data_IF_030505317207
#
_entry.id   IF_030505317207
#
_cell.length_a   1.000
_cell.length_b   1.000
_cell.length_c   1.000
_cell.angle_alpha   90.00
_cell.angle_beta   90.00
_cell.angle_gamma   90.00
#
_symmetry.space_group_name_H-M   'P 1'
#
loop_
_entity.id
_entity.type
_entity.pdbx_description
1 polymer ?
#
# COMPACT_ATOMS: atom_id res chain seq x y z
N UNK A 1 17.60 -15.61 -4.50
CA UNK A 1 18.67 -14.22 -4.72
C UNK A 1 18.93 -13.32 -5.51
N UNK A 2 18.90 -13.26 -6.75
CA UNK A 2 18.63 -12.33 -8.11
C UNK A 2 17.57 -11.72 -8.71
N UNK A 3 16.40 -12.28 -8.46
CA UNK A 3 14.97 -11.55 -8.76
C UNK A 3 14.80 -10.01 -7.97
N UNK A 4 14.80 -10.34 -6.60
CA UNK A 4 15.01 -9.56 -5.53
C UNK A 4 16.08 -8.41 -6.06
N UNK A 5 17.39 -8.77 -5.82
CA UNK A 5 18.50 -7.46 -6.12
C UNK A 5 18.08 -7.30 -7.51
N UNK A 6 17.35 -7.70 -8.12
CA UNK A 6 17.05 -6.78 -9.61
C UNK A 6 15.81 -5.83 -9.57
N UNK A 7 15.19 -6.00 -8.68
CA UNK A 7 14.10 -5.11 -7.67
C UNK A 7 14.42 -3.98 -7.12
N UNK A 8 15.28 -4.68 -6.43
CA UNK A 8 16.26 -3.52 -5.41
C UNK A 8 16.95 -2.57 -6.58
N UNK A 9 17.58 -2.94 -7.42
CA UNK A 9 18.53 -1.96 -8.79
C UNK A 9 17.39 -1.29 -9.11
N UNK A 10 16.28 -2.00 -9.69
CA UNK A 10 15.02 -0.95 -10.19
C UNK A 10 14.71 0.30 -9.13
N UNK A 11 14.26 0.02 -7.94
CA UNK A 11 13.57 0.95 -7.18
C UNK A 11 15.11 1.89 -7.12
N UNK A 12 16.03 1.64 -7.16
CA UNK A 12 17.50 2.47 -6.59
C UNK A 12 17.35 3.37 -8.02
N UNK A 13 17.44 3.14 -9.44
CA UNK A 13 17.62 3.37 -10.24
C UNK A 13 16.24 4.49 -10.47
N UNK A 14 15.08 4.47 -10.43
CA UNK A 14 13.98 5.19 -9.73
C UNK A 14 14.21 6.25 -8.76
N UNK A 15 15.15 6.14 -7.87
CA UNK A 15 15.53 7.26 -7.15
C UNK A 15 14.62 6.97 -5.75
N UNK A 16 13.91 5.99 -5.29
CA UNK A 16 13.18 5.72 -4.42
C UNK A 16 13.23 4.61 -3.27
N UNK A 17 14.30 3.82 -3.43
CA UNK A 17 14.80 3.43 -2.51
C UNK A 17 15.47 4.02 -1.04
N UNK A 18 14.79 3.43 -0.20
CA UNK A 18 14.43 3.85 1.07
C UNK A 18 14.64 2.86 1.96
N UNK A 19 15.44 2.08 3.16
CA UNK A 19 15.78 1.72 3.88
C UNK A 19 14.97 1.52 4.82
N UNK A 20 14.74 2.97 5.30
CA UNK A 20 14.35 3.63 6.34
C UNK A 20 12.61 3.83 6.50
N UNK A 21 11.91 3.41 5.38
CA UNK A 21 10.88 3.85 5.04
C UNK A 21 9.89 2.81 6.09
N UNK A 22 8.94 3.35 6.91
CA UNK A 22 8.44 2.27 7.71
C UNK A 22 7.16 1.35 6.78
N UNK A 23 7.30 0.18 7.19
CA UNK A 23 6.01 -0.99 6.28
C UNK A 23 4.87 -0.29 6.18
N UNK A 24 4.46 -0.15 4.70
CA UNK A 24 2.79 -0.58 4.84
C UNK A 24 1.95 -1.05 5.60
N UNK A 25 1.14 -0.99 6.36
CA UNK A 25 -0.07 -1.71 6.79
C UNK A 25 -0.99 -1.71 6.10
N UNK A 26 -1.34 -2.78 5.23
CA UNK A 26 -2.86 -3.27 4.47
C UNK A 26 -3.86 -4.22 5.75
N UNK A 27 -5.14 -3.63 5.58
CA UNK A 27 -5.79 -5.05 6.17
C UNK A 27 -6.57 -5.59 5.18
N UNK A 28 -6.92 -7.00 5.88
CA UNK A 28 -7.51 -7.90 5.11
C UNK A 28 -8.70 -7.83 6.10
N UNK A 29 -10.44 -7.85 5.68
CA UNK A 29 -11.19 -8.06 6.12
C UNK A 29 -11.71 -9.27 5.71
N UNK A 30 -12.36 -9.96 6.56
CA UNK A 30 -13.37 -11.66 6.36
C UNK A 30 -14.36 -11.25 6.70
N UNK A 31 -15.34 -11.95 6.53
CA UNK A 31 -16.65 -11.94 6.80
C UNK A 31 -17.36 -13.11 6.78
N UNK A 32 -17.26 -13.86 7.72
CA UNK A 32 -17.73 -15.26 7.62
C UNK A 32 -18.86 -15.55 8.74
N UNK A 33 -20.22 -15.58 7.82
CA UNK A 33 -21.50 -15.77 8.74
C UNK A 33 -21.44 -14.95 9.20
N UNK A 34 -21.15 -13.90 8.72
CA UNK A 34 -21.83 -12.38 9.07
C UNK A 34 -20.93 -11.91 10.04
N UNK A 35 -20.02 -12.44 10.63
CA UNK A 35 -18.83 -12.48 11.88
C UNK A 35 -17.33 -12.16 11.08
N UNK A 36 -17.75 -10.26 11.62
CA UNK A 36 -16.12 -9.45 10.85
C UNK A 36 -14.97 -9.94 11.31
N UNK A 37 -14.00 -10.50 10.55
CA UNK A 37 -12.76 -10.38 11.51
C UNK A 37 -11.26 -9.42 10.49
N UNK A 38 -10.72 -8.30 11.48
CA UNK A 38 -9.85 -7.57 10.51
C UNK A 38 -8.31 -8.06 10.59
N UNK A 39 -7.41 -8.41 9.85
CA UNK A 39 -6.27 -9.08 9.83
C UNK A 39 -5.55 -7.91 9.46
N UNK A 40 -4.29 -7.18 10.51
CA UNK A 40 -3.49 -6.37 9.55
C UNK A 40 -2.62 -7.49 9.08
N UNK A 41 -1.79 -7.01 7.54
CA UNK A 41 -1.25 -7.93 6.58
C UNK A 41 0.30 -6.35 6.35
N UNK A 42 1.23 -7.25 7.06
CA UNK A 42 2.10 -6.64 6.27
C UNK A 42 2.65 -6.87 5.49
N UNK A 43 2.92 -5.03 4.65
CA UNK A 43 3.34 -5.11 3.58
C UNK A 43 5.25 -5.13 3.70
N UNK A 44 5.75 -5.32 2.19
CA UNK A 44 7.29 -4.64 2.49
C UNK A 44 7.75 -6.44 2.35
N UNK A 45 6.97 -7.61 2.21
CA UNK A 45 7.55 -8.65 1.93
C UNK A 45 9.04 -8.29 0.55
N UNK A 46 9.68 -9.52 0.68
CA UNK A 46 10.26 -9.87 -0.57
C UNK A 46 9.91 -9.67 -2.08
N UNK A 47 8.53 -10.04 -2.21
CA UNK A 47 8.05 -10.91 -3.00
C UNK A 47 7.22 -9.66 -3.87
N UNK A 48 6.43 -8.80 -2.14
CA UNK A 48 6.12 -7.69 -2.77
C UNK A 48 6.75 -7.03 -3.57
N UNK A 49 7.80 -6.41 -3.22
CA UNK A 49 8.65 -5.41 -3.67
C UNK A 49 8.99 -5.95 -5.07
N UNK A 50 9.20 -7.49 -5.34
CA UNK A 50 9.70 -7.77 -6.50
C UNK A 50 8.45 -7.62 -7.51
N UNK A 51 7.48 -7.83 -6.96
CA UNK A 51 6.28 -7.99 -7.67
C UNK A 51 6.05 -6.51 -8.21
N UNK A 52 5.83 -5.63 -7.48
CA UNK A 52 5.74 -3.90 -7.84
C UNK A 52 6.52 -3.75 -8.63
N UNK A 53 7.90 -3.54 -8.39
CA UNK A 53 8.86 -3.21 -9.15
C UNK A 53 9.04 -3.59 -10.65
N UNK A 54 9.25 -4.94 -10.60
CA UNK A 54 8.66 -5.52 -12.32
C UNK A 54 7.23 -5.17 -12.97
N UNK A 55 6.17 -5.11 -12.40
CA UNK A 55 4.77 -4.29 -12.95
C UNK A 55 5.10 -3.13 -13.07
N UNK A 56 6.08 -1.94 -12.03
CA UNK A 56 6.34 -0.89 -12.68
C UNK A 56 7.23 -0.72 -13.75
N UNK A 57 8.31 -1.60 -13.56
CA UNK A 57 9.27 -1.47 -15.07
C UNK A 57 8.46 -1.91 -16.15
N UNK A 58 7.53 -2.98 -16.29
CA UNK A 58 6.46 -3.27 -17.32
C UNK A 58 5.41 -2.31 -17.90
N UNK A 59 5.03 -1.13 -16.92
CA UNK A 59 4.07 -0.22 -17.12
C UNK A 59 4.72 0.95 -17.71
N UNK A 60 5.97 1.50 -16.95
CA UNK A 60 6.90 2.22 -17.80
C UNK A 60 7.18 2.24 -19.19
N UNK A 61 8.19 1.01 -19.25
CA UNK A 61 8.74 0.51 -20.66
C UNK A 61 7.55 0.68 -21.78
N UNK A 62 6.18 0.10 -21.35
CA UNK A 62 5.48 -0.22 -22.39
C UNK A 62 4.45 0.84 -22.64
N UNK A 63 4.71 1.97 -21.82
CA UNK A 63 4.22 3.04 -21.66
C UNK A 63 4.99 3.88 -22.89
N UNK A 64 6.33 3.48 -22.76
CA UNK A 64 7.54 4.41 -23.64
C UNK A 64 7.61 3.86 -25.12
N UNK A 65 7.03 2.52 -25.33
CA UNK A 65 6.58 1.71 -26.49
C UNK A 65 5.91 2.56 -27.00
N UNK A 66 4.79 2.69 -26.62
CA UNK A 66 3.21 3.73 -27.54
C UNK A 66 3.87 5.40 -27.47
N UNK A 67 4.85 5.61 -26.74
CA UNK A 67 5.03 7.24 -27.09
C UNK A 67 5.85 7.13 -28.22
N UNK A 68 7.01 6.08 -28.36
CA UNK A 68 7.90 6.24 -29.16
C UNK A 68 7.29 5.58 -30.86
N UNK A 69 6.35 5.03 -30.86
CA UNK A 69 5.21 5.26 -32.06
C UNK A 69 4.50 5.96 -31.96
N UNK A 70 4.19 7.09 -31.09
CA UNK A 70 3.50 8.01 -31.59
C UNK A 70 1.54 7.25 -31.54
N UNK A 71 1.79 6.40 -30.87
CA UNK A 71 -0.05 6.12 -30.27
C UNK A 71 -0.16 5.93 -29.26
N UNK A 72 -1.68 6.58 -29.10
CA UNK A 72 -2.44 7.39 -27.91
C UNK A 72 -2.12 5.98 -26.77
N UNK A 73 -1.60 6.31 -25.19
CA UNK A 73 -2.23 5.39 -24.50
C UNK A 73 -2.78 5.75 -23.39
N UNK A 74 -3.21 5.14 -22.58
CA UNK A 74 -3.82 5.92 -21.12
C UNK A 74 -2.62 5.51 -19.79
N UNK A 75 -2.40 6.78 -19.45
CA UNK A 75 -1.26 6.78 -18.44
C UNK A 75 -1.70 7.14 -17.25
N UNK A 76 -0.91 6.89 -16.30
CA UNK A 76 -1.24 7.50 -15.09
C UNK A 76 -0.10 8.18 -14.67
N UNK A 77 -0.60 9.59 -14.38
CA UNK A 77 0.57 10.79 -14.49
C UNK A 77 -0.13 11.56 -13.13
N UNK A 78 1.67 11.85 -12.28
CA UNK A 78 1.83 12.55 -11.14
C UNK A 78 2.45 13.70 -11.22
N UNK A 79 1.71 14.78 -10.93
CA UNK A 79 2.75 16.26 -10.85
C UNK A 79 2.02 17.00 -9.44
N UNK A 80 2.86 18.00 -8.53
CA UNK A 80 2.67 18.55 -7.58
C UNK A 80 1.73 17.89 -6.60
N UNK A 81 1.73 16.26 -6.33
CA UNK A 81 1.30 15.27 -5.30
C UNK A 81 -0.20 14.43 -5.82
N UNK A 82 -0.74 15.55 -6.84
CA UNK A 82 -2.25 14.99 -7.69
C UNK A 82 -2.11 14.27 -8.73
N UNK A 83 -2.49 12.90 -8.38
CA UNK A 83 -2.60 11.56 -9.49
C UNK A 83 -3.39 12.05 -10.46
N UNK A 84 -3.40 11.84 -11.68
CA UNK A 84 -4.55 11.91 -12.92
C UNK A 84 -4.66 11.13 -14.00
N UNK A 85 -5.24 10.86 -15.20
CA UNK A 85 -5.35 10.12 -15.95
C UNK A 85 -4.91 10.69 -17.02
N UNK A 86 -4.51 10.52 -18.12
CA UNK A 86 -4.25 11.60 -19.51
C UNK A 86 -3.70 10.36 -20.96
N UNK A 87 -3.49 11.09 -22.23
CA UNK A 87 -3.56 10.33 -22.50
C UNK A 87 -2.71 10.07 -23.47
N UNK A 88 -1.35 11.23 -23.10
CA UNK A 88 -0.19 11.77 -22.88
C UNK A 88 0.80 10.85 -22.75
N UNK A 89 1.76 10.91 -22.61
CA UNK A 89 2.98 10.18 -22.15
C UNK A 89 3.94 11.49 -21.06
N UNK A 90 3.54 10.59 -19.64
CA UNK A 90 3.68 12.44 -18.57
C UNK A 90 4.31 11.76 -17.45
N UNK A 91 5.01 12.38 -16.81
CA UNK A 91 5.73 11.70 -15.61
C UNK A 91 4.88 11.33 -14.59
N UNK A 92 5.39 10.03 -13.63
CA UNK A 92 4.62 10.49 -12.38
C UNK A 92 6.06 10.78 -11.60
N UNK A 93 5.98 11.64 -10.71
CA UNK A 93 7.15 12.38 -9.76
C UNK A 93 6.96 11.08 -8.30
N UNK A 94 5.82 10.46 -7.80
CA UNK A 94 5.47 9.38 -6.57
C UNK A 94 6.58 8.26 -7.34
N UNK A 95 6.31 7.81 -8.07
CA UNK A 95 6.93 6.39 -8.94
C UNK A 95 8.41 6.86 -9.53
N UNK A 96 8.86 7.79 -9.87
CA UNK A 96 10.37 8.27 -10.47
C UNK A 96 10.23 7.85 -11.94
N UNK A 97 9.26 7.83 -12.31
CA UNK A 97 9.34 7.30 -13.78
C UNK A 97 9.14 8.69 -14.96
N UNK A 98 9.53 8.40 -16.17
CA UNK A 98 9.02 9.45 -17.20
C UNK A 98 7.45 9.30 -17.69
N UNK A 99 7.22 7.93 -17.75
CA UNK A 99 5.79 7.59 -18.06
C UNK A 99 5.32 6.33 -17.45
N UNK A 100 4.12 6.32 -17.19
CA UNK A 100 3.50 5.59 -16.25
C UNK A 100 2.21 4.95 -17.02
N UNK A 101 2.36 3.79 -18.12
CA UNK A 101 0.60 3.19 -18.13
C UNK A 101 0.28 1.37 -17.97
N UNK A 102 -0.81 1.84 -16.92
CA UNK A 102 -1.12 0.41 -16.82
C UNK A 102 -1.73 -0.50 -17.88
N UNK A 103 -0.93 -1.55 -17.70
CA UNK A 103 -0.49 -2.47 -18.54
C UNK A 103 -0.62 -3.88 -18.33
N UNK A 104 -0.37 -4.21 -16.88
CA UNK A 104 0.05 -5.12 -16.30
C UNK A 104 -0.70 -6.08 -15.44
N UNK A 105 -2.64 -5.28 -15.74
CA UNK A 105 -3.57 -6.18 -15.02
C UNK A 105 -4.65 -6.16 -15.65
N UNK A 106 -4.86 -6.43 -17.11
CA UNK A 106 -6.27 -6.16 -17.93
C UNK A 106 -7.73 -7.13 -17.51
N UNK A 107 -7.66 -8.02 -16.97
CA UNK A 107 -8.16 -8.50 -16.42
C UNK A 107 -8.98 -8.10 -15.00
N UNK A 108 -8.79 -6.46 -14.53
CA UNK A 108 -9.55 -6.22 -13.15
C UNK A 108 -9.20 -4.45 -13.93
N UNK A 109 -8.59 -4.21 -14.75
CA UNK A 109 -8.72 -2.71 -14.92
C UNK A 109 -9.11 -2.68 -16.76
N UNK A 110 -10.12 -2.18 -17.42
CA UNK A 110 -10.70 -1.98 -18.23
C UNK A 110 -9.50 -1.19 -19.25
N UNK A 111 -8.68 0.03 -18.55
CA UNK A 111 -7.66 0.47 -18.90
C UNK A 111 -6.10 -0.05 -19.60
N UNK A 112 -5.34 -1.03 -18.34
CA UNK A 112 -4.92 -2.33 -18.98
C UNK A 112 -4.94 -3.12 -20.61
N UNK A 113 -6.49 -3.89 -20.76
CA UNK A 113 -6.43 -3.89 -22.17
C UNK A 113 -6.65 -3.25 -23.26
N UNK A 114 -7.20 -1.72 -22.64
CA UNK A 114 -7.14 -0.51 -24.06
C UNK A 114 -5.48 -0.20 -24.48
N UNK A 115 -4.32 -0.37 -23.31
CA UNK A 115 -3.14 0.13 -23.77
C UNK A 115 -2.71 -1.31 -23.76
N UNK A 116 -2.81 -2.60 -24.00
CA UNK A 116 -2.40 -3.93 -23.96
C UNK A 116 -2.83 -4.17 -26.11
N UNK A 117 -4.36 -3.37 -26.09
CA UNK A 117 -4.29 -3.33 -27.81
C UNK A 117 -3.77 -2.62 -28.27
N UNK A 118 -3.09 -1.24 -28.17
CA UNK A 118 -2.87 -0.56 -28.68
C UNK A 118 -0.81 -0.95 -28.55
N UNK A 119 -0.69 -1.67 -27.41
CA UNK A 119 0.90 -2.12 -27.09
C UNK A 119 1.18 -3.82 -28.26
N UNK A 120 0.21 -4.16 -28.70
CA UNK A 120 0.10 -5.26 -29.61
C UNK A 120 0.12 -4.83 -31.09
N UNK A 121 -0.79 -3.70 -31.53
CA UNK A 121 -0.63 -2.87 -32.48
C UNK A 121 0.59 -2.58 -33.37
N UNK A 122 1.44 -1.93 -32.01
CA UNK A 122 2.64 -1.38 -32.16
C UNK A 122 3.68 -2.20 -32.39
N UNK A 123 3.63 -3.74 -31.79
CA UNK A 123 4.65 -5.36 -32.05
C UNK A 123 4.40 -5.32 -33.49
N UNK A 124 2.95 -5.92 -33.70
CA UNK A 124 2.84 -6.49 -35.03
C UNK A 124 2.80 -5.16 -36.31
N UNK A 125 2.89 -3.99 -36.05
CA UNK A 125 2.69 -2.97 -36.96
C UNK A 125 1.91 -2.70 -37.97
N UNK A 126 0.60 -3.00 -37.14
CA UNK A 126 -0.57 -3.15 -37.93
C UNK A 126 -1.37 -1.88 -37.38
N UNK A 127 -2.35 -1.03 -37.94
CA UNK A 127 -3.41 -0.03 -37.74
C UNK A 127 -3.65 -0.22 -36.04
N UNK A 128 -3.58 1.10 -35.85
CA UNK A 128 -3.69 1.39 -33.96
C UNK A 128 -5.07 1.04 -34.11
N UNK A 129 -5.83 -0.03 -32.94
CA UNK A 129 -7.18 0.07 -32.19
C UNK A 129 -7.79 1.49 -32.18
N UNK A 130 -6.64 2.34 -31.26
CA UNK A 130 -7.58 3.67 -31.16
C UNK A 130 -6.51 4.67 -32.00
N UNK A 131 -6.70 5.57 -33.09
CA UNK A 131 -5.80 6.33 -33.88
C UNK A 131 -5.17 7.91 -33.30
N UNK A 132 -4.29 7.93 -33.52
CA UNK A 132 -3.57 9.48 -32.81
C UNK A 132 -5.29 10.49 -32.80
N UNK A 133 -5.42 11.44 -31.67
CA UNK A 133 -6.23 11.92 -31.43
C UNK A 133 -8.05 11.49 -31.36
N UNK A 134 -8.21 10.18 -31.37
CA UNK A 134 -9.05 9.71 -30.83
C UNK A 134 -9.99 10.40 -29.77
N UNK A 135 -10.98 10.50 -30.05
CA UNK A 135 -11.89 10.87 -28.99
C UNK A 135 -12.67 9.56 -28.71
N UNK A 136 -12.51 8.76 -28.99
CA UNK A 136 -12.85 7.31 -28.47
C UNK A 136 -12.04 6.84 -27.25
N UNK A 137 -10.70 7.00 -27.86
CA UNK A 137 -9.90 6.27 -26.57
C UNK A 137 -10.04 7.70 -24.99
N UNK A 138 -10.11 8.69 -25.59
CA UNK A 138 -10.35 10.07 -24.71
C UNK A 138 -11.85 9.78 -23.75
N UNK A 139 -12.85 8.95 -24.26
CA UNK A 139 -13.94 8.55 -23.94
C UNK A 139 -13.96 7.70 -22.47
N UNK A 140 -12.83 6.44 -23.64
CA UNK A 140 -12.94 5.14 -22.55
C UNK A 140 -11.94 5.90 -21.14
N UNK A 141 -11.28 6.40 -21.54
CA UNK A 141 -10.24 6.78 -20.13
C UNK A 141 -10.98 7.68 -19.22
N UNK A 142 -11.98 8.62 -19.66
CA UNK A 142 -13.41 9.35 -18.59
C UNK A 142 -13.98 8.65 -18.09
N UNK A 143 -14.24 7.74 -18.69
CA UNK A 143 -15.73 6.37 -18.37
C UNK A 143 -14.94 5.67 -17.48
N UNK A 144 -13.50 5.25 -17.42
CA UNK A 144 -12.38 4.47 -17.04
C UNK A 144 -12.59 5.45 -15.66
N UNK A 145 -11.93 6.53 -15.97
CA UNK A 145 -11.75 7.34 -14.19
C UNK A 145 -13.21 7.44 -13.72
N UNK A 146 -14.30 8.24 -13.88
CA UNK A 146 -15.35 7.82 -13.30
C UNK A 146 -16.16 6.73 -12.28
N UNK A 147 -15.87 5.43 -13.08
CA UNK A 147 -16.25 4.34 -12.70
C UNK A 147 -15.08 3.90 -11.29
N UNK A 148 -14.00 4.25 -11.66
CA UNK A 148 -12.93 3.82 -10.83
C UNK A 148 -13.00 4.45 -9.43
N UNK A 149 -13.35 5.77 -9.69
CA UNK A 149 -13.86 6.73 -8.30
C UNK A 149 -14.68 6.40 -7.64
N UNK A 150 -15.63 6.09 -8.73
CA UNK A 150 -17.12 5.26 -7.91
C UNK A 150 -16.57 4.61 -7.04
N UNK A 151 -15.79 3.22 -7.77
CA UNK A 151 -15.71 2.26 -6.52
C UNK A 151 -15.18 2.03 -5.46
N UNK A 152 -13.76 2.96 -5.63
CA UNK A 152 -13.05 3.52 -4.62
C UNK A 152 -13.95 4.15 -3.43
N UNK A 153 -14.92 5.14 -3.95
CA UNK A 153 -15.56 5.63 -2.97
C UNK A 153 -16.47 4.70 -2.27
N UNK A 154 -16.93 3.37 -2.75
CA UNK A 154 -17.86 2.54 -2.16
C UNK A 154 -16.85 1.79 -1.05
N UNK A 155 -16.03 1.15 -1.88
CA UNK A 155 -15.20 0.33 -0.97
C UNK A 155 -14.05 0.75 0.11
N UNK A 156 -14.12 2.37 0.13
CA UNK A 156 -13.76 3.20 1.34
C UNK A 156 -14.86 3.41 2.41
N UNK A 157 -16.28 3.42 1.95
CA UNK A 157 -17.61 3.37 2.79
C UNK A 157 -17.95 1.71 3.49
N UNK A 158 -17.60 0.61 2.32
CA UNK A 158 -17.88 -0.64 2.71
C UNK A 158 -16.83 -0.94 4.04
N UNK A 159 -15.26 -0.40 3.98
CA UNK A 159 -14.04 -0.92 4.75
C UNK A 159 -14.50 -0.01 6.28
N UNK A 160 -15.26 1.23 6.07
CA UNK A 160 -15.33 1.83 7.13
C UNK A 160 -16.70 1.13 7.87
N UNK A 161 -17.89 0.71 7.02
CA UNK A 161 -18.59 -0.25 8.00
C UNK A 161 -18.33 -1.21 8.48
N UNK A 162 -17.38 -2.10 8.25
CA UNK A 162 -16.92 -3.41 8.50
C UNK A 162 -15.81 -2.87 9.80
N UNK A 163 -15.06 -1.47 9.80
CA UNK A 163 -14.61 -1.52 11.44
C UNK A 163 -15.46 -1.85 12.41
N UNK A 164 -16.57 -0.49 11.69
CA UNK A 164 -17.88 -0.18 12.87
C UNK A 164 -18.53 -1.37 13.41
N UNK A 165 -18.89 -2.85 12.76
CA UNK A 165 -18.94 -3.57 13.04
C UNK A 165 -18.30 -4.72 13.77
N UNK A 166 -17.05 -4.92 13.32
CA UNK A 166 -16.19 -5.25 14.18
C UNK A 166 -15.88 -4.60 15.53
N UNK A 167 -15.96 -3.10 15.74
CA UNK A 167 -15.92 -2.55 17.30
C UNK A 167 -17.12 -3.54 17.80
N UNK A 168 -18.26 -3.09 17.27
CA UNK A 168 -19.47 -3.66 18.41
C UNK A 168 -19.66 -5.35 18.21
N UNK A 169 -19.37 -6.18 17.37
CA UNK A 169 -18.91 -7.68 18.00
C UNK A 169 -17.82 -8.12 18.83
N UNK A 170 -17.22 -7.49 18.20
CA UNK A 170 -15.79 -8.16 19.69
C UNK A 170 -16.22 -6.69 20.77
N UNK A 171 -17.00 -6.62 20.74
CA UNK A 171 -17.36 -5.07 22.40
C UNK A 171 -16.05 -4.81 22.85
N UNK A 172 -15.52 -3.63 21.52
CA UNK A 172 -14.01 -2.87 21.95
C UNK A 172 -14.89 -2.18 22.70
N UNK A 173 -14.70 -1.66 23.56
CA UNK A 173 -15.14 -0.31 24.64
C UNK A 173 -13.81 0.84 24.79
N UNK A 174 -12.24 0.01 24.52
CA UNK A 174 -11.22 0.96 24.24
C UNK A 174 -10.34 0.47 23.05
N UNK A 175 -9.59 2.00 22.77
CA UNK A 175 -8.57 1.84 21.20
C UNK A 175 -7.69 2.51 21.36
N UNK A 176 -6.40 1.99 20.69
CA UNK A 176 -5.31 2.84 20.31
C UNK A 176 -5.63 3.20 19.44
N UNK A 177 -4.87 4.92 18.96
CA UNK A 177 -5.02 5.62 18.17
C UNK A 177 -3.39 6.29 17.55
N UNK A 178 -3.09 6.96 16.48
CA UNK A 178 -1.91 7.92 16.60
C UNK A 178 -2.52 9.32 16.01
N UNK A 179 -2.25 10.20 16.51
CA UNK A 179 -2.51 11.63 16.17
C UNK A 179 -1.76 11.88 14.98
N UNK A 180 -2.66 12.08 13.72
CA UNK A 180 -2.12 12.64 12.19
C UNK A 180 -2.40 13.83 12.28
N UNK A 181 -3.00 14.71 12.18
CA UNK A 181 -3.40 16.69 12.35
C UNK A 181 -4.55 16.88 13.32
N UNK A 182 -4.19 17.87 14.05
CA UNK A 182 -4.91 18.57 14.70
C UNK A 182 -5.73 17.72 15.71
N UNK A 183 -6.73 17.34 15.75
CA UNK A 183 -8.44 16.06 16.35
C UNK A 183 -8.40 15.12 15.91
N UNK A 184 -7.56 14.92 14.25
CA UNK A 184 -7.77 13.76 13.42
C UNK A 184 -6.88 12.79 14.17
N UNK A 185 -7.13 10.97 14.54
CA UNK A 185 -6.72 10.62 14.72
C UNK A 185 -7.08 8.97 13.74
N UNK A 186 -5.62 8.43 13.97
CA UNK A 186 -5.90 7.41 13.15
C UNK A 186 -5.94 5.91 13.79
N UNK A 187 -6.74 4.96 13.69
CA UNK A 187 -6.55 3.87 14.95
C UNK A 187 -5.43 2.88 14.20
N UNK A 188 -4.61 2.31 15.75
CA UNK A 188 -3.99 1.58 15.08
C UNK A 188 -4.13 0.03 14.79
N UNK A 189 -5.85 -0.73 15.23
CA UNK A 189 -5.90 -1.75 14.75
C UNK A 189 -6.76 -1.99 13.51
N UNK A 190 -7.27 -0.83 13.10
CA UNK A 190 -8.44 -0.34 12.18
C UNK A 190 -7.83 0.46 10.89
N UNK A 191 -8.29 0.43 9.91
CA UNK A 191 -8.00 1.15 9.20
C UNK A 191 -9.44 2.24 8.80
N UNK A 192 -9.20 2.85 9.95
CA UNK A 192 -10.06 3.97 10.45
C UNK A 192 -9.47 5.06 11.22
N UNK A 193 -9.70 6.18 10.35
CA UNK A 193 -9.73 7.89 10.72
C UNK A 193 -11.01 8.39 11.37
N UNK A 194 -11.16 9.20 12.43
CA UNK A 194 -11.90 9.58 13.21
C UNK A 194 -11.87 10.79 13.90
N UNK A 195 -12.53 11.93 14.11
CA UNK A 195 -11.98 13.02 14.68
C UNK A 195 -12.48 12.80 15.91
N UNK A 196 -11.36 13.50 17.39
CA UNK A 196 -11.89 13.63 18.52
C UNK A 196 -12.10 14.51 18.92
N UNK A 197 -13.13 14.95 18.97
CA UNK A 197 -13.27 16.59 19.70
C UNK A 197 -12.44 16.66 21.11
N UNK A 198 -12.59 15.90 22.23
CA UNK A 198 -11.84 15.82 23.26
C UNK A 198 -10.12 15.45 23.71
N UNK A 199 -9.75 15.33 22.00
CA UNK A 199 -8.50 15.21 22.08
C UNK A 199 -7.45 16.84 22.34
N UNK A 200 -6.23 17.02 23.54
CA UNK A 200 -6.01 17.62 23.63
C UNK A 200 -4.82 18.22 22.45
N UNK A 201 -4.21 19.31 22.37
CA UNK A 201 -3.42 19.47 21.34
C UNK A 201 -2.20 18.90 21.50
N UNK A 202 -1.55 17.99 20.93
CA UNK A 202 -0.61 16.94 20.98
C UNK A 202 -0.34 16.97 19.15
N UNK A 203 1.07 16.66 19.27
CA UNK A 203 1.80 16.63 18.18
C UNK A 203 1.76 15.15 17.68
N UNK A 204 1.82 15.13 15.98
CA UNK A 204 1.22 14.13 15.19
C UNK A 204 2.29 13.02 15.29
N UNK A 205 2.07 12.14 15.07
CA UNK A 205 2.83 10.94 15.53
C UNK A 205 2.52 10.25 17.43
N UNK A 206 2.23 11.15 18.24
CA UNK A 206 1.49 10.93 19.22
C UNK A 206 0.71 9.45 19.42
N UNK A 207 1.06 8.56 20.65
CA UNK A 207 -0.18 7.39 20.61
C UNK A 207 -1.02 7.62 21.64
N UNK A 208 -1.81 7.55 21.58
CA UNK A 208 -3.11 7.51 22.32
C UNK A 208 -4.15 6.51 22.80
N UNK A 209 -4.77 6.35 23.92
CA UNK A 209 -5.91 5.80 24.37
C UNK A 209 -7.43 6.89 24.36
N UNK A 210 -7.95 5.80 24.03
CA UNK A 210 -9.87 6.11 23.50
C UNK A 210 -10.35 5.34 23.78
N UNK A 211 -11.80 5.98 24.86
CA UNK A 211 -12.77 4.95 24.97
C UNK A 211 -13.29 5.17 23.61
N UNK A 212 -14.44 4.44 23.49
CA UNK A 212 -15.33 4.05 22.13
C UNK A 212 -16.71 4.40 23.36
N UNK A 213 -17.19 5.57 22.46
CA UNK A 213 -18.58 6.12 23.16
C UNK A 213 -20.08 5.79 22.98
N UNK A 214 -19.57 6.09 20.96
CA UNK A 214 -21.09 5.70 20.32
C UNK A 214 -20.65 5.13 19.27
N UNK A 215 -20.69 3.85 18.47
CA UNK A 215 -20.71 3.09 17.35
C UNK A 215 -21.99 3.83 16.39
N UNK A 216 -21.87 4.27 15.12
CA UNK A 216 -22.86 4.71 14.52
C UNK A 216 -22.89 4.16 13.07
N UNK A 217 -23.53 2.74 12.54
CA UNK A 217 -23.00 1.79 11.23
C UNK A 217 -23.79 2.55 9.74
N UNK A 218 -25.23 3.11 10.37
CA UNK A 218 -25.95 4.12 9.51
C UNK A 218 -25.13 5.02 9.30
N UNK A 219 -24.89 6.32 9.65
CA UNK A 219 -24.10 7.39 9.39
C UNK A 219 -22.60 6.38 9.54
N UNK A 220 -21.78 6.24 8.95
CA UNK A 220 -20.47 5.88 9.84
C UNK A 220 -19.63 6.47 10.39
N UNK A 221 -20.35 6.49 11.62
CA UNK A 221 -19.55 7.70 12.49
C UNK A 221 -18.93 6.72 13.72
N UNK A 222 -17.86 7.41 14.12
CA UNK A 222 -17.23 6.71 15.52
C UNK A 222 -17.06 7.91 16.63
N UNK A 223 -17.39 7.90 17.43
CA UNK A 223 -17.36 9.00 18.69
C UNK A 223 -16.34 8.12 20.02
N UNK A 224 -15.56 8.94 19.80
CA UNK A 224 -14.72 8.57 20.92
C UNK A 224 -14.12 9.62 21.42
N UNK A 225 -13.90 9.37 23.46
CA UNK A 225 -13.59 10.32 24.52
C UNK A 225 -11.72 9.90 24.59
N UNK A 226 -11.09 11.02 24.06
CA UNK A 226 -9.46 10.97 24.98
C UNK A 226 -9.44 10.69 26.53
N UNK A 227 -8.89 9.45 26.33
CA UNK A 227 -8.15 9.23 28.12
C UNK A 227 -7.29 9.63 28.51
N UNK A 228 -6.59 9.14 27.58
CA UNK A 228 -4.73 9.81 27.63
C UNK A 228 -3.39 9.20 26.94
N UNK A 229 -2.86 9.94 26.82
CA UNK A 229 -1.49 9.69 26.13
C UNK A 229 -0.72 8.40 26.72
N UNK A 230 -0.33 7.36 25.84
CA UNK A 230 0.31 6.12 25.68
C UNK A 230 1.88 6.14 25.53
N UNK A 231 2.27 6.28 26.78
CA UNK A 231 4.20 6.32 26.88
C UNK A 231 4.85 5.46 25.25
N UNK A 232 5.62 6.10 24.93
CA UNK A 232 6.43 4.94 24.00
C UNK A 232 6.66 3.99 24.90
N UNK A 233 6.76 2.76 24.42
CA UNK A 233 7.34 1.70 25.32
C UNK A 233 9.17 1.46 24.84
N UNK A 234 9.94 1.80 26.30
CA UNK A 234 11.26 2.16 26.24
C UNK A 234 11.36 0.57 26.25
N UNK A 235 12.22 0.52 25.08
CA UNK A 235 12.77 -1.18 24.62
C UNK A 235 13.74 -1.44 26.07
N UNK A 236 13.35 -2.65 26.41
CA UNK A 236 13.88 -3.17 27.27
C UNK A 236 15.11 -3.55 26.46
N UNK A 237 16.59 -2.99 27.65
CA UNK A 237 17.53 -4.02 27.49
C UNK A 237 17.26 -5.03 27.92
N UNK A 238 17.58 -6.33 26.85
CA UNK A 238 17.80 -7.76 27.02
C UNK A 238 19.65 -7.52 28.42
N UNK A 239 18.82 -8.30 29.20
CA UNK A 239 20.07 -7.94 29.96
C UNK A 239 20.89 -9.71 29.55
N UNK A 240 21.63 -9.20 29.17
CA UNK A 240 22.83 -10.69 28.74
C UNK A 240 23.13 -10.97 30.25
N UNK A 241 22.69 -12.17 30.39
CA UNK A 241 22.94 -13.46 31.48
C UNK A 241 24.25 -13.87 30.85
N UNK A 242 25.13 -13.52 31.58
CA UNK A 242 26.61 -14.12 31.32
C UNK A 242 26.34 -15.68 31.73
N UNK A 243 27.03 -16.43 30.83
CA UNK A 243 27.02 -17.70 31.11
C UNK A 243 28.52 -17.83 30.81
N UNK A 244 29.21 -18.24 31.87
CA UNK A 244 30.50 -18.96 32.75
C UNK A 244 30.89 -20.04 32.09
N UNK A 245 32.18 -19.95 30.84
CA UNK A 245 32.28 -21.33 30.50
C UNK A 245 33.56 -22.11 31.66
N UNK A 246 33.22 -23.40 31.64
CA UNK A 246 34.17 -23.78 32.19
C UNK A 246 35.56 -24.26 31.63
N UNK A 247 36.35 -24.46 31.86
CA UNK A 247 37.64 -24.52 31.44
C UNK A 247 38.18 -25.44 31.92
N UNK A 248 38.19 -26.81 30.63
CA UNK A 248 39.42 -27.50 30.58
C UNK A 248 39.72 -29.03 31.58
N UNK A 249 39.73 -29.84 30.68
CA UNK A 249 40.37 -31.02 31.12
C UNK A 249 40.96 -32.06 30.02
N UNK A 250 42.10 -32.19 29.93
CA UNK A 250 42.90 -33.12 28.94
C UNK A 250 43.27 -33.94 29.31
N UNK A 251 43.18 -35.08 28.83
CA UNK A 251 43.84 -36.50 28.93
C UNK A 251 44.42 -37.36 27.57
N UNK A 252 45.51 -37.68 27.74
CA UNK A 252 45.98 -38.22 26.69
C UNK A 252 46.02 -39.73 27.05
N UNK A 253 46.13 -40.48 25.84
CA UNK A 253 46.92 -41.40 25.83
C UNK A 253 46.50 -42.64 24.96
N UNK A 254 47.24 -43.24 24.15
CA UNK A 254 47.65 -44.52 23.60
C UNK A 254 46.48 -45.87 22.93
N UNK A 255 47.09 -46.31 22.59
CA UNK A 255 46.77 -47.97 22.00
C UNK A 255 44.99 -47.74 20.57
N UNK A 256 45.46 -48.31 19.82
CA UNK A 256 46.04 -49.33 19.27
C UNK A 256 45.44 -50.79 18.51
N UNK A 257 45.44 -51.00 16.94
CA UNK A 257 45.45 -52.23 16.40
C UNK A 257 43.93 -52.47 16.76
N UNK A 258 43.19 -52.38 15.49
CA UNK A 258 43.53 -53.37 14.12
C UNK A 258 42.66 -52.78 12.88
#
# INVERSE_FOLDING_TARGET
LYLFQLAESLEKARGKYDPTRPPQIDYNFYVNEGHVRIVNRQRGSPMDKLVAELMIEANSQWGALLAEHKLPGIYRAQNGGKVYMTTKAEGHQGLGVAQYAWSTSPLRRAVDLINQRQIIAAIQMTPPVYPANSDVIVGHMRNFDLTYNAYNEFQTRMERFWCLQYLIQENITEIQATVWRENLVRLEALPYMTKVPSLLELKAGTRVQLAVQKVDTLLMELHCQFKGVIAPASATPTSESEETAPAVEATEDENGIE
#
